data_IF_845307699324
#
_entry.id   IF_845307699324
#
_cell.length_a   1.000
_cell.length_b   1.000
_cell.length_c   1.000
_cell.angle_alpha   90.00
_cell.angle_beta   90.00
_cell.angle_gamma   90.00
#
_symmetry.space_group_name_H-M   'P 1'
#
loop_
_entity.id
_entity.type
_entity.pdbx_description
1 polymer ?
#
# COMPACT_ATOMS: atom_id res chain seq x y z
N UNK A 1 30.13 5.07 -2.96
CA UNK A 1 28.81 4.36 -3.55
C UNK A 1 27.75 4.70 -2.21
N UNK A 2 26.90 5.58 -2.27
CA UNK A 2 26.14 6.37 -1.57
C UNK A 2 25.25 5.00 -1.54
N UNK A 3 24.72 4.37 -0.52
CA UNK A 3 23.79 3.37 -0.30
C UNK A 3 22.16 3.95 -0.39
N UNK A 4 21.89 3.74 -1.47
CA UNK A 4 20.28 4.26 -2.02
C UNK A 4 19.06 3.37 -0.97
N UNK A 5 18.98 4.85 0.33
CA UNK A 5 17.64 4.03 1.03
C UNK A 5 16.16 3.87 0.39
N UNK A 6 16.55 2.65 0.15
CA UNK A 6 15.12 2.41 -0.71
C UNK A 6 14.24 2.46 0.33
N UNK A 7 12.56 2.97 -0.18
CA UNK A 7 11.57 3.01 0.80
C UNK A 7 11.05 2.02 1.07
N UNK A 8 10.56 1.81 2.15
CA UNK A 8 10.00 0.61 2.58
C UNK A 8 8.53 0.06 2.02
N UNK A 9 8.14 -0.86 1.11
CA UNK A 9 6.83 -1.49 1.17
C UNK A 9 5.80 -2.24 1.94
N UNK A 10 4.49 -2.02 2.58
CA UNK A 10 3.94 -2.87 3.79
C UNK A 10 2.30 -2.72 2.46
N UNK A 11 1.94 -4.11 3.11
CA UNK A 11 0.47 -4.15 3.34
C UNK A 11 -0.13 -3.78 4.52
N UNK A 12 -1.44 -3.03 4.29
CA UNK A 12 -2.03 -2.98 5.26
C UNK A 12 -2.90 -4.05 5.74
N UNK A 13 -3.25 -4.33 6.89
CA UNK A 13 -3.44 -5.84 7.30
C UNK A 13 -4.99 -6.24 6.77
N UNK A 14 -5.61 -5.89 6.17
CA UNK A 14 -6.89 -6.36 5.83
C UNK A 14 -6.42 -6.65 3.94
N UNK A 15 -5.25 -6.18 3.52
CA UNK A 15 -5.30 -6.58 2.39
C UNK A 15 -4.81 -7.28 2.11
N UNK A 16 -3.37 -7.78 3.04
CA UNK A 16 -2.29 -9.09 3.02
C UNK A 16 -3.10 -10.00 2.78
N UNK A 17 -4.19 -10.54 3.48
CA UNK A 17 -5.00 -12.08 3.39
C UNK A 17 -5.74 -11.87 1.70
N UNK A 18 -6.11 -11.06 0.76
CA UNK A 18 -6.45 -10.20 0.03
C UNK A 18 -5.37 -10.55 -0.88
N UNK A 19 -4.68 -10.00 -0.76
CA UNK A 19 -3.10 -10.91 -1.80
C UNK A 19 -2.86 -12.16 -1.59
N UNK A 20 -2.60 -12.84 -0.71
CA UNK A 20 -2.27 -13.93 -0.31
C UNK A 20 -3.53 -15.00 -1.09
N UNK A 21 -4.57 -14.67 -1.83
CA UNK A 21 -5.51 -15.18 -2.39
C UNK A 21 -5.75 -15.01 -3.69
N UNK A 22 -4.98 -13.97 -4.57
CA UNK A 22 -4.71 -13.69 -6.14
C UNK A 22 -3.82 -14.82 -6.55
N UNK A 23 -4.28 -14.74 -7.74
CA UNK A 23 -3.19 -15.81 -8.69
C UNK A 23 -1.73 -15.59 -8.85
N UNK A 24 -0.54 -16.91 -8.50
CA UNK A 24 0.72 -16.29 -8.19
C UNK A 24 1.28 -15.32 -9.41
N UNK A 25 0.69 -15.22 -10.44
CA UNK A 25 1.13 -13.98 -11.47
C UNK A 25 0.76 -13.01 -11.16
N UNK A 26 -0.58 -12.36 -10.52
CA UNK A 26 -1.27 -11.45 -10.22
C UNK A 26 0.06 -10.67 -8.85
N UNK A 27 0.23 -11.65 -7.89
CA UNK A 27 1.27 -11.09 -6.70
C UNK A 27 2.51 -10.88 -7.27
N UNK A 28 2.82 -11.43 -8.28
CA UNK A 28 4.31 -11.37 -9.03
C UNK A 28 4.60 -10.09 -9.50
N UNK A 29 3.41 -9.59 -10.51
CA UNK A 29 3.24 -8.41 -11.17
C UNK A 29 2.71 -7.05 -10.70
N UNK A 30 1.84 -7.58 -9.19
CA UNK A 30 2.10 -6.47 -7.92
C UNK A 30 3.09 -6.36 -7.37
N UNK A 31 3.90 -6.99 -6.91
CA UNK A 31 5.40 -7.15 -6.83
C UNK A 31 6.37 -6.14 -6.82
N UNK A 32 6.32 -6.91 -8.63
CA UNK A 32 6.76 -6.04 -9.55
C UNK A 32 6.47 -4.42 -9.80
N UNK A 33 5.70 -4.33 -9.48
CA UNK A 33 5.13 -2.87 -9.92
C UNK A 33 5.45 -1.88 -8.75
N UNK A 34 5.64 -2.86 -7.45
CA UNK A 34 5.79 -2.02 -6.24
C UNK A 34 7.04 -1.77 -6.24
N UNK A 35 8.00 -2.54 -6.74
CA UNK A 35 9.25 -2.32 -7.03
C UNK A 35 9.91 -1.28 -7.53
N UNK A 36 8.70 -0.34 -8.33
CA UNK A 36 8.96 1.01 -8.52
C UNK A 36 9.25 2.18 -7.42
N UNK A 37 8.32 1.81 -6.56
CA UNK A 37 7.97 2.47 -5.75
C UNK A 37 9.38 2.39 -4.24
N UNK A 38 9.53 1.22 -4.28
CA UNK A 38 10.85 0.97 -3.58
C UNK A 38 11.89 1.45 -3.42
N UNK A 39 11.76 1.54 -5.27
CA UNK A 39 12.85 2.47 -5.57
C UNK A 39 13.39 3.75 -5.62
N UNK A 40 11.87 3.92 -5.75
CA UNK A 40 12.26 5.98 -6.79
C UNK A 40 11.17 6.48 -5.34
N UNK A 41 10.11 5.67 -4.79
CA UNK A 41 9.58 6.25 -3.65
C UNK A 41 8.32 7.39 -4.09
N UNK A 42 8.27 8.90 -3.70
CA UNK A 42 7.70 9.79 -3.84
C UNK A 42 8.09 9.79 -5.49
N UNK A 43 8.64 9.97 -5.85
CA UNK A 43 9.35 9.92 -7.42
C UNK A 43 9.41 9.17 -8.69
N UNK A 44 8.89 7.74 -7.86
CA UNK A 44 7.96 6.51 -9.06
C UNK A 44 6.96 7.63 -9.25
N UNK A 45 6.81 7.20 -10.55
CA UNK A 45 5.76 7.42 -12.02
C UNK A 45 5.60 6.37 -12.90
N UNK A 46 5.05 7.52 -14.37
CA UNK A 46 4.63 6.20 -15.19
C UNK A 46 5.68 5.93 -15.47
N UNK A 47 5.50 4.38 -16.00
CA UNK A 47 4.52 3.75 -16.58
C UNK A 47 3.75 2.62 -15.21
N UNK A 48 4.63 2.50 -14.26
CA UNK A 48 4.37 1.68 -13.13
C UNK A 48 3.24 2.68 -12.31
N UNK A 49 3.34 3.87 -11.78
CA UNK A 49 2.42 4.68 -11.03
C UNK A 49 1.64 5.70 -11.60
N UNK A 50 0.43 5.61 -11.10
CA UNK A 50 -0.53 7.24 -11.08
C UNK A 50 -1.15 7.61 -10.50
N UNK A 51 -1.70 8.96 -10.75
CA UNK A 51 -2.61 9.66 -9.47
C UNK A 51 -3.97 9.28 -9.41
N UNK A 52 -4.27 9.15 -8.31
CA UNK A 52 -5.74 9.08 -7.97
C UNK A 52 -6.67 10.42 -8.40
N UNK A 53 -7.53 10.80 -8.64
CA UNK A 53 -9.11 11.75 -8.05
C UNK A 53 -9.33 11.70 -6.73
N UNK A 54 -8.63 11.21 -5.78
CA UNK A 54 -9.11 11.56 -4.26
C UNK A 54 -9.19 12.56 -3.34
N UNK A 55 -10.16 13.37 -2.93
CA UNK A 55 -10.02 14.44 -2.46
C UNK A 55 -9.80 14.24 -0.69
N UNK A 56 -9.85 13.11 -0.58
CA UNK A 56 -10.22 12.43 0.76
C UNK A 56 -8.64 12.79 0.95
N UNK A 57 -7.90 12.27 0.63
CA UNK A 57 -6.31 12.15 0.79
C UNK A 57 -6.10 12.09 -0.76
N UNK A 58 -5.35 12.92 -0.86
CA UNK A 58 -4.69 13.56 -2.25
C UNK A 58 -3.59 13.43 -2.93
N UNK A 59 -2.90 12.52 -1.71
CA UNK A 59 -1.52 12.26 -2.07
C UNK A 59 -1.66 10.57 -2.32
N UNK A 60 -2.52 10.01 -2.06
CA UNK A 60 -3.43 8.49 -2.49
C UNK A 60 -2.98 8.51 -4.31
N UNK A 61 -2.02 7.10 -5.13
CA UNK A 61 -1.91 6.69 -5.93
C UNK A 61 -1.95 5.71 -6.18
N UNK A 62 -1.54 5.25 -7.32
CA UNK A 62 -2.41 3.75 -8.03
C UNK A 62 -1.16 2.98 -8.84
N UNK A 63 -0.82 1.92 -8.34
CA UNK A 63 0.00 1.13 -9.23
C UNK A 63 -0.86 0.51 -10.29
N UNK A 64 0.04 0.38 -11.40
CA UNK A 64 -0.49 -0.01 -13.00
C UNK A 64 0.30 -0.92 -13.63
N UNK A 65 -0.80 -2.37 -13.87
CA UNK A 65 0.28 -3.45 -14.49
C UNK A 65 -1.14 -3.94 -14.83
N UNK A 66 -0.48 -5.37 -15.64
CA UNK A 66 -1.20 -6.09 -16.40
C UNK A 66 -0.59 -8.03 -15.58
N UNK A 67 -1.89 -8.57 -15.66
CA UNK A 67 -1.52 -9.94 -15.14
C UNK A 67 -1.78 -10.75 -16.38
N UNK A 68 -1.84 -12.33 -16.11
CA UNK A 68 -2.25 -13.03 -17.27
C UNK A 68 -1.64 -13.28 -18.23
N UNK A 69 -0.92 -12.70 -18.90
CA UNK A 69 0.10 -12.62 -20.06
C UNK A 69 -0.91 -11.12 -20.48
N UNK A 70 -1.64 -10.29 -20.16
CA UNK A 70 -2.26 -9.23 -20.23
C UNK A 70 -3.21 -9.09 -20.99
N UNK A 71 -4.31 -9.89 -20.39
CA UNK A 71 -5.75 -10.33 -20.30
C UNK A 71 -6.20 -9.59 -19.31
N UNK A 72 -5.79 -9.13 -17.74
CA UNK A 72 -6.22 -8.71 -16.66
C UNK A 72 -5.41 -7.55 -16.85
N UNK A 73 -6.22 -6.08 -16.41
CA UNK A 73 -5.68 -4.88 -15.98
C UNK A 73 -6.12 -4.37 -14.56
N UNK A 74 -4.69 -4.84 -13.80
CA UNK A 74 -4.97 -4.10 -12.37
C UNK A 74 -4.49 -3.13 -12.16
N UNK A 75 -5.58 -2.26 -10.94
CA UNK A 75 -4.58 -1.83 -10.64
C UNK A 75 -4.85 -1.74 -8.88
N UNK A 76 -3.45 -1.30 -8.01
CA UNK A 76 -3.84 -1.27 -6.81
C UNK A 76 -3.25 0.08 -6.01
N UNK A 77 -4.52 0.88 -5.21
CA UNK A 77 -4.22 2.27 -4.71
C UNK A 77 -2.98 2.06 -3.07
N UNK A 78 -2.51 3.02 -3.40
CA UNK A 78 -1.17 2.64 -1.92
C UNK A 78 -0.75 4.27 -1.85
N UNK A 79 -0.50 4.87 -0.69
CA UNK A 79 -0.24 5.88 0.31
C UNK A 79 1.29 6.03 0.78
N UNK A 80 1.53 6.97 0.80
CA UNK A 80 2.92 7.57 1.47
C UNK A 80 2.60 7.66 2.85
N UNK A 81 3.16 7.26 3.84
CA UNK A 81 2.39 7.67 5.51
C UNK A 81 3.33 8.40 5.71
N UNK A 82 3.28 9.03 6.95
CA UNK A 82 3.90 9.99 7.88
C UNK A 82 5.02 9.44 8.59
N UNK A 83 5.78 8.12 8.31
CA UNK A 83 6.51 7.46 8.65
C UNK A 83 7.72 6.72 7.80
N UNK A 84 7.07 7.81 6.38
CA UNK A 84 7.91 7.25 5.42
C UNK A 84 7.95 5.94 4.90
N UNK A 85 6.94 5.31 4.75
CA UNK A 85 6.71 4.00 4.22
C UNK A 85 5.22 4.28 3.34
N UNK A 86 5.51 3.49 2.16
CA UNK A 86 4.50 3.44 0.87
C UNK A 86 3.87 1.87 1.49
N UNK A 87 2.55 1.73 1.58
CA UNK A 87 1.50 1.01 2.31
C UNK A 87 0.26 1.15 1.19
N UNK A 88 0.47 -0.51 0.33
CA UNK A 88 -0.66 -0.93 -0.45
C UNK A 88 -2.00 -1.17 0.64
N UNK A 89 -3.22 -0.56 -0.04
CA UNK A 89 -4.14 -0.87 0.61
C UNK A 89 -5.33 -1.57 -0.09
N UNK A 90 -5.22 -2.18 -1.39
CA UNK A 90 -6.48 -2.59 -2.18
C UNK A 90 -5.54 -2.79 -3.69
N UNK A 91 -5.97 -3.88 -4.16
CA UNK A 91 -6.04 -4.49 -5.62
C UNK A 91 -7.50 -4.71 -6.53
N UNK A 92 -7.29 -4.37 -7.82
CA UNK A 92 -8.82 -5.13 -8.00
C UNK A 92 -8.18 -5.05 -9.65
N UNK A 93 -8.78 -5.93 -10.07
CA UNK A 93 -8.70 -5.95 -11.95
C UNK A 93 -10.01 -4.89 -12.10
N UNK A 94 -9.15 -4.13 -13.34
CA UNK A 94 -10.57 -3.10 -14.24
C UNK A 94 -11.08 -3.75 -15.14
N UNK A 95 -10.33 -4.88 -15.80
CA UNK A 95 -10.46 -5.17 -17.16
C UNK A 95 -12.21 -5.69 -16.96
N UNK A 96 -13.24 -5.07 -18.01
CA UNK A 96 -14.32 -5.31 -18.07
C UNK A 96 -15.39 -4.28 -17.73
N UNK A 97 -14.61 -3.41 -16.10
CA UNK A 97 -15.21 -3.07 -15.23
C UNK A 97 -15.58 -1.21 -16.16
N UNK A 98 -16.78 -0.88 -15.60
CA UNK A 98 -17.21 0.55 -16.41
C UNK A 98 -15.92 1.66 -15.61
N UNK A 99 -15.44 3.00 -15.52
CA UNK A 99 -14.61 3.39 -15.10
C UNK A 99 -14.29 4.06 -13.76
N UNK A 100 -15.79 4.76 -13.82
CA UNK A 100 -16.40 5.67 -12.35
C UNK A 100 -16.96 4.22 -11.64
N UNK A 101 -17.18 3.77 -12.03
CA UNK A 101 -17.68 2.53 -10.81
C UNK A 101 -16.72 1.46 -10.14
N UNK A 102 -15.52 1.46 -11.38
CA UNK A 102 -14.73 0.90 -10.83
C UNK A 102 -13.55 1.85 -9.91
N UNK A 103 -13.56 2.76 -10.12
CA UNK A 103 -12.65 4.14 -9.06
C UNK A 103 -12.79 4.16 -8.01
N UNK A 104 -14.57 3.83 -8.08
CA UNK A 104 -15.85 4.62 -6.90
C UNK A 104 -15.46 3.27 -5.59
N UNK A 105 -15.56 2.06 -5.96
CA UNK A 105 -15.30 1.14 -5.48
C UNK A 105 -13.81 0.70 -5.08
N UNK A 106 -12.62 1.12 -5.99
CA UNK A 106 -11.60 1.12 -5.30
C UNK A 106 -10.86 1.92 -4.45
N UNK A 107 -11.81 3.22 -4.64
CA UNK A 107 -11.65 4.20 -3.52
C UNK A 107 -12.12 3.66 -2.36
N UNK A 108 -13.19 3.72 -2.34
CA UNK A 108 -14.57 3.50 -1.41
C UNK A 108 -13.06 2.57 0.09
N UNK A 109 -12.93 1.16 -0.61
CA UNK A 109 -12.13 0.23 0.36
C UNK A 109 -10.39 1.14 0.71
N UNK A 110 -9.85 1.33 -0.30
CA UNK A 110 -8.73 2.35 -0.11
C UNK A 110 -8.72 3.70 1.12
N UNK A 111 -9.84 4.54 1.35
CA UNK A 111 -10.19 5.29 1.87
C UNK A 111 -10.17 4.69 3.30
N UNK A 112 -11.00 3.98 3.74
CA UNK A 112 -11.48 3.09 4.57
C UNK A 112 -9.92 2.83 5.61
N UNK A 113 -8.94 1.51 4.41
CA UNK A 113 -8.36 1.27 5.18
C UNK A 113 -6.81 2.28 5.53
N UNK A 114 -6.84 3.19 4.81
CA UNK A 114 -5.78 4.12 4.81
C UNK A 114 -5.87 5.22 6.25
N UNK A 115 -7.69 5.41 6.32
CA UNK A 115 -7.90 6.20 7.59
C UNK A 115 -7.12 4.90 9.33
N UNK A 116 -7.73 4.21 9.02
CA UNK A 116 -7.67 3.17 10.08
C UNK A 116 -6.04 2.89 10.22
N UNK A 117 -4.83 2.85 9.39
CA UNK A 117 -3.54 3.07 9.46
C UNK A 117 -2.95 4.42 10.29
N UNK A 118 -3.63 5.14 9.22
CA UNK A 118 -3.26 6.17 9.93
C UNK A 118 -3.45 6.72 11.65
N UNK A 119 -5.03 6.03 12.03
CA UNK A 119 -5.64 6.09 13.41
C UNK A 119 -4.37 5.36 14.27
N UNK A 120 -4.13 4.08 14.00
CA UNK A 120 -2.84 3.28 14.17
C UNK A 120 -1.80 3.50 14.62
N UNK A 121 -1.21 4.35 13.17
CA UNK A 121 0.46 5.34 13.54
C UNK A 121 0.23 6.11 14.65
N UNK A 122 -1.08 6.61 15.01
CA UNK A 122 -1.57 8.28 15.70
C UNK A 122 -1.50 7.18 17.12
N UNK A 123 -1.83 6.15 17.59
CA UNK A 123 -2.33 5.64 19.20
C UNK A 123 -0.74 5.35 18.99
N UNK A 124 0.11 4.43 18.09
CA UNK A 124 1.38 3.82 18.75
C UNK A 124 2.79 4.88 19.14
N UNK A 125 2.18 6.04 18.30
CA UNK A 125 2.63 7.38 18.91
C UNK A 125 2.77 8.45 20.11
N UNK A 126 1.04 8.18 20.59
CA UNK A 126 1.23 8.26 21.55
C UNK A 126 1.43 7.28 23.17
N UNK A 127 1.47 6.18 22.47
CA UNK A 127 1.75 5.05 23.73
C UNK A 127 3.50 5.10 23.31
N UNK A 128 4.54 5.81 24.10
CA UNK A 128 5.90 5.20 24.30
C UNK A 128 5.06 4.26 24.89
N UNK A 129 6.65 3.28 24.91
CA UNK A 129 6.79 2.43 25.77
C UNK A 129 7.75 2.43 26.98
N UNK A 130 6.52 2.64 28.48
CA UNK A 130 6.99 2.45 29.69
C UNK A 130 8.17 1.60 29.92
N UNK A 131 9.57 1.86 30.00
CA UNK A 131 10.71 1.10 30.56
C UNK A 131 9.85 0.38 31.40
N UNK A 132 9.56 -1.08 31.57
CA UNK A 132 9.48 -1.80 32.58
C UNK A 132 10.67 -2.01 32.96
N UNK A 133 10.66 -1.45 34.48
CA UNK A 133 11.47 -1.74 35.28
C UNK A 133 11.04 -2.32 36.66
N UNK A 134 11.82 -3.52 36.58
CA UNK A 134 10.78 -4.54 37.79
C UNK A 134 11.31 -6.28 37.32
N UNK A 135 12.15 -6.67 38.49
CA UNK A 135 13.17 -6.80 39.52
C UNK A 135 13.31 -7.60 40.16
N UNK A 136 14.83 -8.01 40.34
CA UNK A 136 15.70 -8.71 41.49
C UNK A 136 14.40 -9.23 42.39
N UNK A 137 14.19 -10.78 42.51
CA UNK A 137 13.98 -11.10 43.97
C UNK A 137 14.11 -13.07 43.14
N UNK A 138 15.35 -13.70 43.21
CA UNK A 138 15.35 -14.33 45.18
C UNK A 138 14.35 -14.91 45.24
N UNK A 139 14.59 -16.21 44.96
CA UNK A 139 14.56 -17.54 45.97
C UNK A 139 15.27 -18.65 45.16
#
# INVERSE_FOLDING_TARGET
MTQSKKWKVSFHDEFDPEFDAFSQDVQDELLAAAAAVRELGPAADRPHVGTLDNPRHPNMKELRFKANNGAEIWRAAFAFDPDREAIILVAADKQGIDEDKFYKDLLKKANKRFDQHLTDIKAAKTVKPTKAKSAKGKK
#
